data_IF_039795983817
#
_entry.id   IF_039795983817
#
_cell.length_a   1.000
_cell.length_b   1.000
_cell.length_c   1.000
_cell.angle_alpha   90.00
_cell.angle_beta   90.00
_cell.angle_gamma   90.00
#
_symmetry.space_group_name_H-M   'P 1'
#
loop_
_entity.id
_entity.type
_entity.pdbx_description
1 polymer ?
#
# COMPACT_ATOMS: atom_id res chain seq x y z
N UNK A 1 -1.22 -7.31 5.58
CA UNK A 1 -1.33 -6.93 3.87
C UNK A 1 0.54 -7.15 4.18
N UNK A 2 1.11 -5.74 4.02
CA UNK A 2 2.48 -5.63 3.19
C UNK A 2 3.03 -6.61 4.06
N UNK A 3 3.11 -6.46 6.13
CA UNK A 3 3.96 -7.71 6.52
C UNK A 3 3.69 -9.36 6.42
N UNK A 4 2.35 -9.89 5.21
CA UNK A 4 1.62 -11.38 5.44
C UNK A 4 2.66 -11.73 4.39
N UNK A 5 2.67 -11.07 3.24
CA UNK A 5 3.74 -11.08 1.88
C UNK A 5 5.06 -10.87 2.05
N UNK A 6 5.88 -10.35 3.38
CA UNK A 6 6.72 -9.56 3.65
C UNK A 6 7.19 -9.04 2.65
N UNK A 7 6.14 -7.50 2.32
CA UNK A 7 6.45 -6.89 1.20
C UNK A 7 7.41 -6.01 1.42
N UNK A 8 8.48 -5.21 1.02
CA UNK A 8 9.36 -3.80 1.45
C UNK A 8 8.11 -2.53 0.86
N UNK A 9 8.80 -1.52 0.80
CA UNK A 9 8.08 -0.67 0.44
C UNK A 9 7.44 -0.21 -1.16
N UNK A 10 8.45 -0.77 -1.53
CA UNK A 10 8.07 0.11 -3.00
C UNK A 10 7.06 -1.35 -3.69
N UNK A 11 7.09 -2.79 -2.96
CA UNK A 11 6.23 -4.05 -3.70
C UNK A 11 5.02 -3.50 -3.32
N UNK A 12 4.72 -2.47 -1.08
CA UNK A 12 3.29 -2.56 -1.06
C UNK A 12 2.71 -1.24 -1.87
N UNK A 13 3.73 0.44 -2.10
CA UNK A 13 3.08 0.93 -2.97
C UNK A 13 2.77 0.27 -4.66
N UNK A 14 3.43 -0.28 -5.00
CA UNK A 14 2.80 -0.92 -6.00
C UNK A 14 1.54 -1.85 -6.21
N UNK A 15 1.87 -2.88 -5.32
CA UNK A 15 -0.06 -3.51 -5.24
C UNK A 15 -0.63 -2.54 -4.66
N UNK A 16 -0.77 -1.76 -4.03
CA UNK A 16 -1.26 -0.14 -3.58
C UNK A 16 -2.06 0.66 -4.76
N UNK A 17 -0.87 0.77 -5.96
CA UNK A 17 -1.57 1.33 -7.16
C UNK A 17 -2.03 0.98 -7.91
N UNK A 18 -1.79 -0.83 -7.95
CA UNK A 18 -2.68 -1.40 -8.63
C UNK A 18 -4.05 -1.86 -8.32
N UNK A 19 -4.17 -1.53 -7.04
CA UNK A 19 -5.30 -1.72 -6.22
C UNK A 19 -6.40 -1.07 -6.67
N UNK A 20 -5.87 0.60 -7.01
CA UNK A 20 -6.53 1.74 -7.21
C UNK A 20 -6.62 1.92 -8.83
N UNK A 21 -6.20 0.79 -9.27
CA UNK A 21 -6.69 0.63 -11.36
C UNK A 21 -5.70 1.75 -11.85
N UNK A 22 -4.57 1.87 -10.98
CA UNK A 22 -3.37 2.35 -11.75
C UNK A 22 -2.34 1.70 -12.04
N UNK A 23 -1.03 1.96 -12.71
CA UNK A 23 0.29 1.31 -13.31
C UNK A 23 1.04 1.02 -11.77
N UNK A 24 1.70 -0.22 -11.40
CA UNK A 24 2.20 -0.51 -10.35
C UNK A 24 3.56 0.72 -10.07
N UNK A 25 3.79 1.48 -11.19
CA UNK A 25 4.91 2.22 -10.81
C UNK A 25 4.04 4.18 -10.64
N UNK A 26 3.00 4.14 -11.03
CA UNK A 26 1.90 5.70 -10.98
C UNK A 26 2.27 6.50 -9.71
N UNK A 27 2.40 5.46 -8.23
CA UNK A 27 2.91 6.12 -7.09
C UNK A 27 4.05 7.05 -6.99
N UNK A 28 5.07 6.94 -7.93
CA UNK A 28 6.23 8.23 -8.34
C UNK A 28 5.73 9.12 -9.25
N UNK A 29 4.44 9.22 -9.68
CA UNK A 29 4.04 10.44 -10.72
C UNK A 29 3.98 11.68 -10.17
N UNK A 30 3.97 12.64 -10.28
CA UNK A 30 4.02 13.97 -9.43
C UNK A 30 2.18 14.14 -9.19
N UNK A 31 1.47 13.68 -10.05
CA UNK A 31 0.01 13.89 -9.89
C UNK A 31 -0.79 12.94 -8.89
N UNK A 32 -0.04 11.99 -8.44
CA UNK A 32 -0.30 10.42 -7.50
C UNK A 32 -0.28 10.91 -6.01
N UNK A 33 -1.55 11.04 -5.28
CA UNK A 33 -1.22 11.47 -4.14
C UNK A 33 -1.21 10.13 -3.49
N UNK A 34 -0.34 10.34 -2.69
CA UNK A 34 -0.24 8.64 -1.37
C UNK A 34 -0.60 8.73 0.07
N UNK A 35 -1.12 8.41 0.40
CA UNK A 35 -1.90 8.53 1.83
C UNK A 35 -1.77 7.73 2.89
N UNK A 36 -1.24 7.35 3.85
CA UNK A 36 -0.34 6.58 4.72
C UNK A 36 -2.00 6.82 6.09
N UNK A 37 -2.05 5.50 6.90
CA UNK A 37 -2.69 5.96 8.32
C UNK A 37 -2.34 4.51 8.92
N UNK A 38 -2.72 4.55 10.08
CA UNK A 38 -2.51 3.35 10.79
C UNK A 38 -3.22 3.16 11.55
N UNK A 39 -3.71 1.53 12.82
CA UNK A 39 -4.82 1.27 12.82
C UNK A 39 -4.56 0.08 14.30
N UNK A 40 -4.99 0.02 15.12
CA UNK A 40 -4.87 -0.81 16.35
C UNK A 40 -6.04 -2.15 16.12
N UNK A 41 -5.86 -2.89 15.79
CA UNK A 41 -6.46 -4.13 15.93
C UNK A 41 -6.85 -4.45 17.02
N UNK A 42 -8.12 -5.02 18.08
CA UNK A 42 -8.54 -5.69 19.62
C UNK A 42 -9.27 -6.85 18.39
N UNK A 43 -9.08 -8.16 19.38
CA UNK A 43 -9.55 -9.33 19.19
C UNK A 43 -9.73 -9.96 20.01
N UNK A 44 -10.87 -10.99 20.70
CA UNK A 44 -10.90 -11.75 22.04
C UNK A 44 -9.49 -13.11 21.93
N UNK A 45 -9.54 -13.30 23.02
CA UNK A 45 -8.69 -14.36 23.68
C UNK A 45 -8.60 -15.59 23.34
#
# INVERSE_FOLDING_TARGET
VATEYHWGPEAFLGATARKAGLAPDAWREPGTEVFSFQADVFGDE
#
